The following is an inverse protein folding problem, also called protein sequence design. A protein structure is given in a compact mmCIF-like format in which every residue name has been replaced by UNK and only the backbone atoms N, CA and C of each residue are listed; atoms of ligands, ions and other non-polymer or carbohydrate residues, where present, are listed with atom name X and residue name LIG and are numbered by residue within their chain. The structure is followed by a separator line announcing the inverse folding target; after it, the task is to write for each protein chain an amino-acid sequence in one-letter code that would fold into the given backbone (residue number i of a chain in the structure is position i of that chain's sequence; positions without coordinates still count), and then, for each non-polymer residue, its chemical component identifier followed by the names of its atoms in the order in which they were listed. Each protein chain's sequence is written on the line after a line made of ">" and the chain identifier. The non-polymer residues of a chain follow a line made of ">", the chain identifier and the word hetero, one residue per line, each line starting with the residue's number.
data_IF_503351452609
#
_entry.id   IF_503351452609
#
_cell.length_a   1.000
_cell.length_b   1.000
_cell.length_c   1.000
_cell.angle_alpha   90.00
_cell.angle_beta   90.00
_cell.angle_gamma   90.00
#
_symmetry.space_group_name_H-M   'P 1'
#
loop_
_entity.id
_entity.type
_entity.pdbx_description
1 polymer ?
#
# COMPACT_ATOMS: atom_id res chain seq x y z
N UNK A 1 -55.34 28.65 -27.64
CA UNK A 1 -55.22 29.56 -28.46
C UNK A 1 -55.70 29.05 -30.07
N UNK A 2 -57.02 29.62 -30.47
CA UNK A 2 -57.77 29.43 -31.48
C UNK A 2 -57.07 30.78 -32.60
N UNK A 3 -56.77 30.49 -33.46
CA UNK A 3 -56.91 31.25 -34.82
C UNK A 3 -57.12 30.89 -35.93
N UNK A 4 -58.34 30.34 -36.25
CA UNK A 4 -59.30 31.24 -37.30
C UNK A 4 -58.62 31.56 -38.48
N UNK A 5 -58.82 31.68 -39.63
CA UNK A 5 -60.25 31.56 -40.62
C UNK A 5 -59.70 31.27 -42.05
N UNK A 6 -60.42 30.71 -42.88
CA UNK A 6 -61.24 30.88 -43.84
C UNK A 6 -60.68 31.60 -45.33
N UNK A 7 -60.88 31.30 -46.58
CA UNK A 7 -62.21 31.26 -46.81
C UNK A 7 -62.21 29.86 -48.08
N UNK A 8 -63.85 29.64 -47.96
CA UNK A 8 -64.81 29.36 -48.68
C UNK A 8 -64.60 29.28 -50.28
N UNK A 9 -65.12 27.78 -50.23
CA UNK A 9 -65.30 27.20 -51.56
C UNK A 9 -66.51 28.55 -52.28
N UNK A 10 -66.57 28.51 -53.78
CA UNK A 10 -68.36 29.01 -54.40
C UNK A 10 -67.88 27.93 -55.29
N UNK A 11 -69.73 27.59 -54.99
CA UNK A 11 -70.69 26.82 -55.71
C UNK A 11 -70.51 27.22 -56.90
N UNK A 12 -70.64 26.06 -58.12
CA UNK A 12 -70.92 26.69 -59.59
C UNK A 12 -72.34 27.04 -59.16
N UNK A 13 -72.32 28.41 -60.24
CA UNK A 13 -73.49 29.37 -60.98
C UNK A 13 -73.99 28.43 -61.56
N UNK A 14 -75.71 27.99 -61.88
CA UNK A 14 -76.55 27.17 -62.00
C UNK A 14 -76.96 28.32 -63.08
N UNK A 15 -76.82 27.85 -65.11
CA UNK A 15 -77.25 28.37 -65.85
C UNK A 15 -78.58 28.96 -65.59
N UNK A 16 -78.62 30.38 -66.28
CA UNK A 16 -79.93 31.24 -66.25
C UNK A 16 -80.46 31.34 -67.77
N UNK A 17 -81.28 30.73 -67.94
CA UNK A 17 -82.05 30.99 -69.49
C UNK A 17 -82.44 32.20 -69.37
N UNK A 18 -81.85 33.17 -70.42
CA UNK A 18 -82.74 34.47 -70.70
C UNK A 18 -82.35 34.49 -72.66
N UNK A 19 -83.53 34.32 -73.24
CA UNK A 19 -83.61 34.90 -74.37
C UNK A 19 -83.65 36.33 -74.29
N UNK A 20 -83.34 37.80 -74.98
CA UNK A 20 -83.14 38.37 -75.84
C UNK A 20 -81.94 39.08 -76.40
N UNK A 21 -81.42 39.13 -77.69
CA UNK A 21 -81.13 40.26 -78.74
C UNK A 21 -80.43 41.06 -77.91
N UNK A 22 -79.35 41.36 -78.85
CA UNK A 22 -78.68 42.55 -79.70
C UNK A 22 -77.68 43.90 -78.91
N UNK A 23 -76.46 44.33 -79.61
CA UNK A 23 -75.64 43.91 -79.52
C UNK A 23 -74.46 45.57 -79.57
N UNK A 24 -72.94 45.24 -79.36
CA UNK A 24 -71.90 46.01 -79.46
C UNK A 24 -71.36 47.25 -78.63
N UNK A 25 -70.46 46.82 -78.11
CA UNK A 25 -68.50 47.38 -78.38
C UNK A 25 -68.32 48.71 -77.22
N UNK A 26 -66.79 49.58 -77.12
CA UNK A 26 -66.00 49.10 -77.60
C UNK A 26 -64.91 50.18 -76.51
N UNK A 27 -63.89 49.54 -76.30
CA UNK A 27 -62.72 50.39 -76.44
C UNK A 27 -61.77 49.82 -75.58
N UNK A 28 -59.79 50.11 -76.10
CA UNK A 28 -59.16 49.12 -75.57
C UNK A 28 -57.91 50.15 -75.31
N UNK A 29 -57.96 50.52 -73.75
CA UNK A 29 -56.68 51.52 -73.63
C UNK A 29 -55.29 50.66 -73.28
N UNK A 30 -54.41 51.50 -73.16
CA UNK A 30 -52.48 50.88 -72.97
C UNK A 30 -52.21 50.25 -72.00
N UNK A 31 -53.51 50.27 -70.56
CA UNK A 31 -52.88 49.58 -69.44
C UNK A 31 -52.89 48.28 -69.63
N UNK A 32 -53.95 47.96 -71.04
CA UNK A 32 -53.93 46.34 -71.37
C UNK A 32 -52.38 46.08 -72.30
N UNK A 33 -52.07 46.89 -72.54
CA UNK A 33 -50.63 46.40 -73.18
C UNK A 33 -49.50 46.08 -72.26
N UNK A 34 -49.45 46.77 -71.01
CA UNK A 34 -48.31 46.59 -70.19
C UNK A 34 -49.16 45.04 -69.51
N UNK A 35 -50.14 45.07 -68.99
CA UNK A 35 -51.00 44.16 -68.59
C UNK A 35 -50.59 42.56 -69.49
N UNK A 36 -50.79 42.61 -70.84
CA UNK A 36 -50.38 41.88 -71.96
C UNK A 36 -49.35 41.85 -71.48
N UNK A 37 -47.84 42.31 -71.76
CA UNK A 37 -46.93 41.98 -71.46
C UNK A 37 -46.04 41.20 -70.12
N UNK A 38 -46.58 41.81 -69.38
CA UNK A 38 -46.61 40.97 -68.10
C UNK A 38 -47.24 39.80 -68.20
N UNK A 39 -48.41 39.56 -68.42
CA UNK A 39 -49.14 38.56 -69.14
C UNK A 39 -48.61 37.23 -69.56
N UNK A 40 -47.82 37.59 -70.35
CA UNK A 40 -47.24 37.41 -71.87
C UNK A 40 -45.38 36.78 -70.96
N UNK A 41 -45.33 37.25 -69.91
CA UNK A 41 -44.03 36.76 -69.32
C UNK A 41 -44.37 35.87 -68.45
N UNK A 42 -45.19 35.96 -67.48
CA UNK A 42 -46.13 35.01 -66.63
C UNK A 42 -46.38 33.89 -67.22
N UNK A 43 -46.44 34.00 -68.22
CA UNK A 43 -47.20 32.50 -69.42
C UNK A 43 -46.17 31.83 -69.81
N UNK A 44 -44.91 32.60 -70.05
CA UNK A 44 -43.56 31.75 -70.36
C UNK A 44 -42.98 31.53 -69.42
N UNK A 45 -42.97 31.83 -68.47
CA UNK A 45 -42.68 31.62 -67.00
C UNK A 45 -43.62 30.32 -66.20
N UNK A 46 -44.40 30.39 -66.26
CA UNK A 46 -45.21 29.27 -66.04
C UNK A 46 -45.16 27.76 -67.20
N UNK A 47 -44.84 28.29 -68.31
CA UNK A 47 -44.53 27.05 -69.22
C UNK A 47 -43.71 26.99 -69.04
N UNK A 48 -42.49 27.30 -68.61
CA UNK A 48 -40.77 26.82 -67.98
C UNK A 48 -40.69 25.88 -66.86
N UNK A 49 -41.60 26.43 -65.74
CA UNK A 49 -41.91 25.49 -64.72
C UNK A 49 -42.56 24.63 -64.78
N UNK A 50 -43.24 24.45 -65.77
CA UNK A 50 -44.70 22.99 -66.08
C UNK A 50 -43.12 22.26 -66.59
N UNK A 51 -42.78 22.92 -67.55
CA UNK A 51 -41.80 21.46 -68.27
C UNK A 51 -40.85 21.29 -67.16
N UNK A 52 -40.08 21.88 -66.29
CA UNK A 52 -39.42 21.68 -65.34
C UNK A 52 -39.88 20.61 -64.34
N UNK A 53 -41.50 20.72 -63.99
CA UNK A 53 -42.26 19.88 -63.04
C UNK A 53 -42.28 18.32 -63.89
N UNK A 54 -42.54 18.87 -64.94
CA UNK A 54 -42.64 17.12 -65.82
C UNK A 54 -41.49 16.35 -66.01
N UNK A 55 -39.73 17.23 -66.25
CA UNK A 55 -38.75 16.58 -66.00
C UNK A 55 -38.56 16.03 -64.86
N UNK A 56 -39.24 16.84 -63.30
CA UNK A 56 -38.56 16.39 -61.95
C UNK A 56 -39.43 14.90 -62.09
N UNK A 57 -40.96 15.05 -62.46
CA UNK A 57 -42.09 13.87 -62.32
C UNK A 57 -41.40 12.84 -62.89
N UNK A 58 -40.82 12.77 -64.27
CA UNK A 58 -39.80 11.88 -65.11
C UNK A 58 -39.19 11.44 -64.40
N UNK A 59 -37.99 12.17 -63.55
CA UNK A 59 -36.64 11.35 -63.17
C UNK A 59 -37.23 10.67 -61.78
N UNK A 60 -38.47 11.23 -61.16
CA UNK A 60 -38.48 10.55 -60.02
C UNK A 60 -39.37 9.39 -60.28
N UNK A 61 -39.71 9.23 -61.25
CA UNK A 61 -40.74 8.23 -61.83
C UNK A 61 -39.52 7.03 -62.32
N UNK A 62 -39.00 7.82 -62.84
CA UNK A 62 -37.51 6.50 -63.09
C UNK A 62 -36.87 6.22 -62.43
N UNK A 63 -36.47 6.83 -61.26
CA UNK A 63 -35.45 6.12 -60.04
C UNK A 63 -36.75 5.33 -59.45
N UNK A 64 -37.98 5.70 -59.18
CA UNK A 64 -39.16 4.93 -58.45
C UNK A 64 -39.09 2.87 -59.24
N UNK A 65 -38.77 3.59 -60.42
CA UNK A 65 -39.19 2.43 -62.08
C UNK A 65 -37.67 1.15 -61.44
N UNK A 66 -36.70 1.88 -61.42
CA UNK A 66 -35.39 1.80 -61.60
C UNK A 66 -35.49 0.90 -60.00
N UNK A 67 -35.83 1.74 -58.85
CA UNK A 67 -35.72 1.08 -57.47
C UNK A 67 -37.39 -0.19 -57.25
N UNK A 68 -38.14 -0.13 -58.05
CA UNK A 68 -39.04 -1.08 -58.17
C UNK A 68 -39.15 -2.35 -59.31
N UNK A 69 -38.05 -1.97 -60.24
CA UNK A 69 -37.56 -2.88 -61.17
C UNK A 69 -36.33 -3.37 -61.59
N UNK A 70 -35.41 -2.91 -60.34
CA UNK A 70 -34.15 -3.65 -59.68
C UNK A 70 -34.65 -4.74 -58.95
N UNK A 71 -34.57 -5.57 -59.35
CA UNK A 71 -34.56 -7.59 -58.03
C UNK A 71 -33.84 -6.49 -56.95
N UNK A 72 -33.09 -6.32 -57.39
CA UNK A 72 -31.82 -5.56 -56.02
C UNK A 72 -32.18 -4.66 -54.94
N UNK A 73 -33.55 -3.92 -55.18
CA UNK A 73 -33.81 -3.20 -54.64
C UNK A 73 -34.47 -4.01 -53.39
N UNK A 74 -35.57 -4.61 -53.67
CA UNK A 74 -36.24 -5.40 -52.99
C UNK A 74 -35.18 -6.83 -52.22
N UNK A 75 -33.67 -6.98 -52.95
CA UNK A 75 -33.26 -8.13 -52.47
C UNK A 75 -32.31 -7.50 -51.31
N UNK A 76 -31.46 -6.22 -51.79
CA UNK A 76 -31.11 -5.49 -50.64
C UNK A 76 -32.32 -5.29 -49.50
N UNK A 77 -32.96 -4.63 -49.62
CA UNK A 77 -34.26 -4.63 -48.43
C UNK A 77 -34.23 -5.36 -47.51
N UNK A 78 -33.88 -6.87 -48.00
CA UNK A 78 -34.67 -8.24 -47.26
C UNK A 78 -32.93 -8.68 -46.71
N UNK A 79 -32.12 -8.60 -47.39
CA UNK A 79 -30.78 -8.66 -47.37
C UNK A 79 -30.27 -8.29 -46.12
N UNK A 80 -30.67 -6.92 -45.85
CA UNK A 80 -30.18 -6.24 -45.09
C UNK A 80 -31.14 -6.27 -43.94
N UNK A 81 -32.71 -6.20 -44.15
CA UNK A 81 -33.25 -6.96 -42.56
C UNK A 81 -32.86 -8.49 -41.94
N UNK A 82 -32.11 -9.50 -43.07
CA UNK A 82 -31.31 -10.48 -42.63
C UNK A 82 -30.28 -10.50 -42.01
N UNK A 83 -29.42 -9.39 -42.11
CA UNK A 83 -28.80 -9.35 -41.39
C UNK A 83 -28.39 -8.42 -39.99
N UNK A 84 -29.53 -7.62 -40.16
CA UNK A 84 -30.04 -6.57 -38.99
C UNK A 84 -30.57 -8.14 -38.10
N UNK A 85 -31.39 -8.57 -38.51
CA UNK A 85 -32.06 -10.15 -37.46
C UNK A 85 -30.83 -10.78 -37.39
N UNK A 86 -29.72 -11.12 -37.90
CA UNK A 86 -28.72 -12.27 -37.40
C UNK A 86 -27.74 -11.44 -36.43
N UNK A 87 -27.52 -9.88 -36.63
CA UNK A 87 -26.86 -9.25 -35.30
C UNK A 87 -27.89 -9.16 -34.07
N UNK A 88 -29.03 -9.15 -34.01
CA UNK A 88 -29.79 -9.14 -32.95
C UNK A 88 -29.98 -10.20 -32.26
N UNK A 89 -29.98 -11.39 -33.03
CA UNK A 89 -29.95 -12.58 -32.36
C UNK A 89 -28.56 -12.97 -31.55
N UNK A 90 -27.37 -12.56 -32.62
CA UNK A 90 -26.41 -12.51 -31.47
C UNK A 90 -26.10 -11.73 -31.02
N UNK A 91 -26.61 -10.21 -30.41
CA UNK A 91 -26.30 -9.34 -29.80
C UNK A 91 -26.84 -10.31 -28.29
N UNK A 92 -28.79 -10.62 -28.25
CA UNK A 92 -28.96 -11.21 -27.31
C UNK A 92 -28.37 -12.37 -26.86
N UNK A 93 -27.64 -13.16 -27.77
CA UNK A 93 -26.93 -14.45 -27.02
C UNK A 93 -25.54 -13.51 -26.06
N UNK A 94 -24.91 -12.56 -26.79
CA UNK A 94 -23.89 -11.82 -26.22
C UNK A 94 -24.40 -11.42 -24.62
N UNK A 95 -25.26 -11.02 -24.57
CA UNK A 95 -25.97 -10.21 -23.58
C UNK A 95 -26.47 -10.65 -22.98
N UNK A 96 -27.04 -12.17 -23.26
CA UNK A 96 -27.34 -13.47 -22.03
C UNK A 96 -25.84 -14.09 -21.29
N UNK A 97 -24.73 -14.23 -22.28
CA UNK A 97 -23.33 -14.39 -21.93
C UNK A 97 -22.99 -13.42 -21.05
N UNK A 98 -22.98 -12.30 -21.17
CA UNK A 98 -22.42 -11.41 -20.45
C UNK A 98 -22.99 -11.61 -18.78
N UNK A 99 -24.78 -11.36 -19.13
CA UNK A 99 -25.45 -11.59 -17.67
C UNK A 99 -24.66 -12.73 -16.79
N UNK A 100 -24.91 -14.33 -17.54
CA UNK A 100 -24.16 -15.14 -16.79
C UNK A 100 -22.88 -14.90 -15.94
N UNK A 101 -21.80 -14.31 -16.77
CA UNK A 101 -20.56 -13.59 -16.72
C UNK A 101 -20.62 -12.81 -15.76
N UNK A 102 -21.37 -11.93 -15.55
CA UNK A 102 -21.53 -11.06 -14.51
C UNK A 102 -21.88 -11.66 -13.15
N UNK A 103 -22.67 -12.50 -13.24
CA UNK A 103 -23.47 -13.17 -12.44
C UNK A 103 -22.55 -14.08 -11.81
N UNK A 104 -21.59 -14.78 -12.72
CA UNK A 104 -20.62 -15.85 -11.86
C UNK A 104 -19.32 -14.58 -11.90
N UNK A 105 -19.08 -13.66 -11.63
CA UNK A 105 -18.05 -12.89 -11.62
C UNK A 105 -18.48 -12.87 -9.91
N UNK A 106 -19.49 -12.26 -9.82
CA UNK A 106 -20.01 -11.59 -8.52
C UNK A 106 -20.26 -12.76 -7.48
N UNK A 107 -20.51 -14.21 -8.07
CA UNK A 107 -20.34 -15.24 -6.82
C UNK A 107 -18.90 -15.26 -6.80
N UNK A 108 -18.23 -15.59 -7.36
CA UNK A 108 -16.58 -15.55 -7.47
C UNK A 108 -15.63 -14.59 -6.36
N UNK A 109 -16.67 -12.92 -6.70
CA UNK A 109 -16.00 -12.10 -5.53
C UNK A 109 -16.36 -11.80 -4.24
N UNK A 110 -17.42 -12.61 -4.53
CA UNK A 110 -17.98 -12.66 -2.90
C UNK A 110 -17.81 -13.83 -2.28
N UNK A 111 -16.58 -15.27 -3.28
CA UNK A 111 -16.08 -15.89 -2.42
C UNK A 111 -15.11 -15.72 -2.09
N UNK A 112 -13.87 -14.78 -2.48
CA UNK A 112 -12.76 -14.26 -2.62
C UNK A 112 -13.17 -13.51 -1.48
N UNK A 113 -13.60 -12.65 -1.27
CA UNK A 113 -14.46 -12.00 0.01
C UNK A 113 -14.52 -12.72 1.12
N UNK A 114 -15.11 -13.59 1.28
CA UNK A 114 -15.50 -14.44 2.28
C UNK A 114 -14.23 -15.54 2.68
N UNK A 115 -13.46 -15.70 1.88
CA UNK A 115 -11.89 -16.31 2.05
C UNK A 115 -11.22 -15.33 2.61
N UNK A 116 -10.65 -14.73 2.29
CA UNK A 116 -9.93 -13.60 2.29
C UNK A 116 -10.28 -13.05 3.98
N UNK A 117 -11.43 -12.81 4.19
CA UNK A 117 -11.91 -12.48 5.58
C UNK A 117 -11.40 -13.12 6.81
N UNK A 118 -11.86 -14.82 6.10
CA UNK A 118 -11.75 -15.85 7.43
C UNK A 118 -10.18 -15.92 7.39
N UNK A 119 -9.14 -16.00 6.02
CA UNK A 119 -7.67 -15.84 6.37
C UNK A 119 -7.28 -14.62 6.88
N UNK A 120 -7.47 -13.21 7.09
CA UNK A 120 -7.65 -12.38 8.43
C UNK A 120 -7.90 -12.61 9.24
N UNK A 121 -8.68 -13.13 9.71
CA UNK A 121 -9.70 -14.03 10.98
C UNK A 121 -8.12 -14.57 11.75
N UNK A 122 -7.86 -15.49 10.86
CA UNK A 122 -6.65 -16.62 11.15
C UNK A 122 -5.75 -15.94 11.33
N UNK A 123 -5.53 -14.96 10.39
CA UNK A 123 -3.69 -14.39 10.73
C UNK A 123 -3.87 -13.92 12.46
N UNK A 124 -4.54 -12.82 12.43
CA UNK A 124 -5.00 -12.07 13.74
C UNK A 124 -4.74 -13.07 15.10
N UNK A 125 -5.82 -14.43 14.72
CA UNK A 125 -5.97 -15.50 15.87
C UNK A 125 -4.35 -15.63 15.96
N UNK A 126 -4.20 -16.17 14.86
CA UNK A 126 -2.34 -16.70 14.87
C UNK A 126 -1.26 -15.75 15.40
N UNK A 127 -1.38 -14.51 14.99
CA UNK A 127 -0.18 -13.42 15.88
C UNK A 127 -0.71 -13.67 17.18
N UNK A 128 -1.88 -13.76 17.52
CA UNK A 128 -2.32 -12.95 19.40
C UNK A 128 -1.73 -15.10 20.10
N UNK A 129 -1.98 -16.39 19.37
CA UNK A 129 -1.45 -17.05 19.77
C UNK A 129 0.28 -17.28 19.77
N UNK A 130 0.58 -16.70 18.87
CA UNK A 130 2.30 -16.60 18.88
C UNK A 130 2.65 -15.90 20.39
N UNK A 131 1.98 -14.27 20.24
CA UNK A 131 2.43 -13.88 21.35
C UNK A 131 2.10 -14.33 22.43
N UNK A 132 1.06 -15.15 22.90
CA UNK A 132 0.67 -15.84 24.13
C UNK A 132 1.82 -16.88 24.28
N UNK A 133 2.43 -17.68 23.41
CA UNK A 133 3.11 -18.68 23.51
C UNK A 133 4.81 -18.01 23.57
N UNK A 134 4.76 -17.28 23.49
CA UNK A 134 6.10 -16.52 23.75
C UNK A 134 5.71 -15.74 25.50
N UNK A 135 5.04 -15.43 25.75
CA UNK A 135 5.11 -14.69 26.66
C UNK A 135 5.00 -15.66 27.73
N UNK A 136 3.87 -17.07 27.43
CA UNK A 136 4.39 -18.36 28.32
C UNK A 136 5.79 -18.84 28.93
N UNK A 137 6.31 -18.67 27.38
CA UNK A 137 8.17 -18.98 27.63
C UNK A 137 8.88 -18.13 28.59
N UNK A 138 8.27 -16.95 28.18
CA UNK A 138 9.04 -15.68 29.08
C UNK A 138 8.80 -16.06 30.37
N UNK A 139 7.51 -16.09 30.90
CA UNK A 139 6.78 -16.48 32.57
C UNK A 139 7.53 -17.88 32.81
N UNK A 140 7.68 -19.05 32.08
CA UNK A 140 8.22 -20.25 32.65
C UNK A 140 10.00 -19.86 33.02
N UNK A 141 10.51 -19.23 32.25
CA UNK A 141 11.84 -18.27 32.14
C UNK A 141 12.25 -17.90 33.06
N UNK A 142 11.15 -16.89 33.92
CA UNK A 142 10.90 -16.07 34.64
C UNK A 142 11.40 -16.97 35.83
N UNK A 143 10.57 -17.59 36.32
CA UNK A 143 10.41 -18.52 37.27
C UNK A 143 11.45 -19.42 37.44
N UNK A 144 12.21 -20.05 36.27
CA UNK A 144 13.56 -20.92 36.52
C UNK A 144 14.50 -20.13 36.77
N UNK A 145 14.66 -18.72 36.30
CA UNK A 145 15.92 -18.07 36.62
C UNK A 145 15.54 -17.51 37.97
N UNK A 146 14.79 -17.16 38.44
CA UNK A 146 14.41 -16.77 39.89
C UNK A 146 14.59 -17.65 40.73
N UNK A 147 14.40 -19.21 40.62
CA UNK A 147 14.23 -20.53 41.55
C UNK A 147 15.87 -20.61 41.51
N UNK A 148 16.64 -20.77 39.93
CA UNK A 148 17.90 -21.24 40.28
C UNK A 148 18.56 -20.12 40.52
N UNK A 149 18.99 -19.00 40.39
CA UNK A 149 19.83 -17.98 40.45
C UNK A 149 20.05 -18.40 41.69
N UNK A 150 19.47 -18.05 42.68
CA UNK A 150 19.44 -17.96 44.33
C UNK A 150 20.76 -19.88 44.49
N UNK A 151 20.18 -20.56 43.89
CA UNK A 151 20.80 -21.76 43.98
C UNK A 151 22.47 -21.86 43.41
N UNK A 152 22.87 -21.25 42.12
CA UNK A 152 23.81 -21.23 41.94
C UNK A 152 24.76 -20.02 42.33
N UNK A 153 24.27 -19.12 42.74
CA UNK A 153 24.71 -18.28 43.58
C UNK A 153 25.57 -18.81 45.06
N UNK A 154 24.90 -19.72 45.52
CA UNK A 154 25.23 -19.98 47.36
C UNK A 154 26.03 -21.57 46.65
N UNK A 155 26.34 -21.98 45.56
CA UNK A 155 27.08 -22.80 44.81
C UNK A 155 28.15 -21.96 44.39
N UNK A 156 28.81 -21.07 44.65
CA UNK A 156 29.77 -20.03 44.02
C UNK A 156 29.86 -20.49 42.48
N UNK A 157 28.84 -21.17 41.68
CA UNK A 157 28.82 -20.75 40.18
C UNK A 157 28.45 -19.99 39.61
N UNK A 158 29.14 -18.70 39.79
CA UNK A 158 28.86 -17.77 39.10
C UNK A 158 28.62 -17.25 37.55
N UNK A 159 29.16 -18.18 37.02
CA UNK A 159 28.99 -18.49 35.05
C UNK A 159 27.15 -18.50 35.28
N UNK A 160 27.10 -19.67 35.84
CA UNK A 160 25.49 -19.92 35.47
C UNK A 160 24.86 -19.19 36.19
N UNK A 161 24.87 -18.44 36.93
CA UNK A 161 23.92 -17.11 37.66
C UNK A 161 23.90 -16.25 36.73
N UNK A 162 25.41 -15.83 36.55
CA UNK A 162 25.44 -14.90 35.35
C UNK A 162 24.65 -15.00 33.65
N UNK A 163 24.35 -16.23 33.55
CA UNK A 163 23.58 -16.92 32.39
C UNK A 163 22.09 -16.75 32.86
N UNK A 164 21.16 -16.83 33.82
CA UNK A 164 20.22 -16.72 34.37
C UNK A 164 19.77 -15.41 34.59
N UNK A 165 20.86 -14.68 35.10
CA UNK A 165 20.79 -12.80 35.04
C UNK A 165 20.67 -12.51 33.69
N UNK A 166 21.65 -12.74 32.49
CA UNK A 166 20.92 -12.30 31.35
C UNK A 166 20.03 -12.49 30.57
N UNK A 167 19.71 -13.74 30.90
CA UNK A 167 18.26 -14.26 30.24
C UNK A 167 16.80 -13.50 30.63
N UNK A 168 16.86 -13.21 31.99
CA UNK A 168 16.27 -12.46 32.77
C UNK A 168 16.01 -11.08 32.52
N UNK A 169 17.46 -10.41 32.27
CA UNK A 169 17.47 -9.06 31.02
C UNK A 169 17.22 -8.77 30.04
N UNK A 170 16.91 -10.10 29.37
CA UNK A 170 16.71 -10.41 27.91
C UNK A 170 14.71 -10.20 27.76
N UNK A 171 14.41 -11.12 28.64
CA UNK A 171 13.25 -11.15 28.96
C UNK A 171 11.99 -9.64 28.16
N UNK A 172 10.88 -10.28 27.55
CA UNK A 172 10.24 -8.72 26.63
C UNK A 172 9.45 -8.41 27.80
N UNK A 173 9.40 -7.05 27.42
CA UNK A 173 8.40 -5.71 28.07
C UNK A 173 6.85 -6.85 28.51
N UNK A 174 6.27 -7.61 27.71
CA UNK A 174 5.05 -7.69 27.80
C UNK A 174 4.73 -8.26 29.22
N UNK A 175 5.68 -9.53 29.32
CA UNK A 175 5.89 -9.89 31.11
C UNK A 175 5.73 -8.66 31.98
N UNK A 176 6.05 -8.24 32.12
CA UNK A 176 5.76 -7.21 32.82
C UNK A 176 4.47 -5.94 32.72
N UNK A 177 3.87 -6.30 32.05
CA UNK A 177 2.68 -5.75 31.75
C UNK A 177 1.49 -6.40 32.07
N UNK A 178 1.84 -7.98 31.54
CA UNK A 178 0.51 -9.09 32.22
C UNK A 178 0.60 -9.53 33.89
N UNK A 179 1.48 -9.14 34.38
CA UNK A 179 1.71 -8.68 35.88
C UNK A 179 0.19 -7.21 36.48
N UNK A 180 0.65 -6.59 35.81
CA UNK A 180 -0.09 -5.46 36.00
C UNK A 180 -2.10 -5.44 36.10
N UNK A 181 -2.08 -6.44 34.80
CA UNK A 181 -3.50 -6.81 34.69
C UNK A 181 -4.47 -7.94 34.72
N UNK A 182 -3.21 -9.05 35.05
CA UNK A 182 -3.97 -10.45 35.39
C UNK A 182 -4.78 -10.51 36.80
N UNK A 183 -5.11 -11.48 37.22
CA UNK A 183 -5.48 -11.96 38.62
C UNK A 183 -4.63 -11.70 39.79
N UNK A 184 -4.79 -11.12 41.05
CA UNK A 184 -3.91 -10.26 41.96
C UNK A 184 -2.66 -11.33 42.07
N UNK A 185 -3.37 -12.73 42.55
CA UNK A 185 -2.30 -13.92 43.02
C UNK A 185 -1.56 -14.25 42.07
N UNK A 186 -1.52 -14.39 40.49
CA UNK A 186 -0.58 -14.50 39.20
C UNK A 186 0.61 -13.49 39.11
N UNK A 187 -0.22 -11.49 39.23
CA UNK A 187 0.79 -10.88 39.18
C UNK A 187 1.52 -10.69 40.71
N UNK A 188 1.48 -11.36 41.76
CA UNK A 188 2.50 -11.05 42.96
C UNK A 188 3.30 -12.31 42.66
N UNK A 189 3.03 -13.35 41.75
CA UNK A 189 4.23 -14.25 42.20
C UNK A 189 4.96 -13.61 40.71
N UNK A 190 4.78 -12.78 39.35
CA UNK A 190 5.91 -12.68 39.20
C UNK A 190 6.66 -11.30 39.47
N UNK A 191 5.92 -10.41 39.96
CA UNK A 191 6.48 -8.99 41.13
C UNK A 191 7.62 -9.87 42.35
N UNK A 192 7.33 -10.78 42.76
CA UNK A 192 8.15 -11.53 43.88
C UNK A 192 9.01 -11.95 43.33
N UNK A 193 9.10 -12.69 41.88
CA UNK A 193 10.55 -13.11 41.19
C UNK A 193 11.53 -12.46 40.68
N UNK A 194 10.48 -11.05 40.17
CA UNK A 194 11.47 -9.92 39.83
C UNK A 194 12.44 -9.27 41.01
N UNK A 195 11.84 -9.27 42.09
CA UNK A 195 12.42 -8.65 43.29
C UNK A 195 13.57 -9.71 44.06
N UNK A 196 13.52 -10.93 43.79
CA UNK A 196 14.47 -11.90 44.20
C UNK A 196 15.66 -11.56 42.80
N UNK A 197 15.14 -12.13 41.42
CA UNK A 197 16.26 -11.49 40.31
C UNK A 197 17.06 -10.36 40.58
N UNK A 198 16.07 -9.17 40.67
CA UNK A 198 16.95 -7.64 41.09
C UNK A 198 17.83 -7.72 42.20
N UNK A 199 17.69 -8.41 43.56
CA UNK A 199 18.77 -8.78 44.31
C UNK A 199 19.34 -9.26 44.23
N UNK A 200 19.42 -10.58 43.44
CA UNK A 200 20.49 -11.77 42.77
C UNK A 200 21.39 -11.35 42.20
N UNK A 201 20.66 -10.11 41.21
CA UNK A 201 21.69 -9.47 40.62
C UNK A 201 22.76 -8.28 41.60
N UNK A 202 22.26 -7.52 42.22
CA UNK A 202 22.88 -6.78 42.85
C UNK A 202 24.14 -7.63 43.92
N UNK A 203 23.41 -8.61 44.34
CA UNK A 203 24.67 -9.16 45.40
C UNK A 203 25.82 -10.27 44.37
N UNK A 204 25.08 -10.76 43.19
CA UNK A 204 26.42 -11.24 42.28
C UNK A 204 27.24 -9.95 42.18
N UNK A 205 26.58 -9.33 41.60
CA UNK A 205 27.56 -7.77 41.39
C UNK A 205 28.58 -7.42 42.66
N UNK A 206 28.44 -7.51 43.72
CA UNK A 206 29.16 -6.80 44.56
C UNK A 206 29.99 -8.50 44.49
N UNK A 207 29.64 -9.29 44.70
CA UNK A 207 30.12 -10.53 44.65
C UNK A 207 31.93 -10.76 43.54
N UNK A 208 31.24 -10.58 42.64
CA UNK A 208 32.12 -10.08 41.32
C UNK A 208 33.29 -9.30 41.89
N UNK A 209 32.69 -8.21 42.32
CA UNK A 209 33.53 -6.81 42.38
C UNK A 209 34.66 -7.23 43.33
N UNK A 210 34.53 -7.82 44.38
CA UNK A 210 34.97 -8.37 45.34
C UNK A 210 36.33 -9.21 45.07
N UNK A 211 35.49 -10.62 43.91
CA UNK A 211 36.86 -11.34 43.91
C UNK A 211 37.39 -10.65 42.99
N UNK A 212 37.29 -9.84 41.70
CA UNK A 212 37.94 -9.53 40.72
C UNK A 212 39.40 -8.95 41.73
N UNK A 213 38.59 -7.75 42.61
CA UNK A 213 39.55 -7.12 43.58
C UNK A 213 40.64 -8.23 43.95
N UNK A 214 40.35 -9.27 44.74
CA UNK A 214 40.70 -10.11 44.90
C UNK A 214 42.33 -10.75 43.87
N UNK A 215 41.25 -11.05 42.76
CA UNK A 215 42.28 -11.62 41.62
C UNK A 215 43.15 -10.76 41.18
N UNK A 216 42.78 -9.57 41.05
CA UNK A 216 43.87 -8.53 40.75
C UNK A 216 45.60 -8.48 41.97
N UNK A 217 44.93 -8.08 43.45
CA UNK A 217 45.96 -8.51 44.14
C UNK A 217 46.33 -9.75 44.21
N UNK A 218 45.91 -10.95 43.84
CA UNK A 218 46.76 -11.91 43.93
C UNK A 218 47.79 -12.09 42.36
N UNK A 219 47.98 -11.05 41.13
CA UNK A 219 48.19 -11.56 40.02
C UNK A 219 47.78 -12.30 39.33
N UNK A 220 46.96 -12.84 39.77
CA UNK A 220 46.02 -14.21 38.41
C UNK A 220 45.06 -13.91 37.56
N UNK A 221 46.20 -13.62 36.53
CA UNK A 221 45.19 -13.09 35.18
C UNK A 221 44.19 -14.20 34.56
N UNK A 222 44.30 -15.16 35.03
CA UNK A 222 43.32 -16.60 34.38
C UNK A 222 41.77 -16.19 35.36
N UNK A 223 41.82 -15.75 36.16
CA UNK A 223 40.81 -15.87 37.17
C UNK A 223 40.05 -14.34 36.82
N UNK A 224 40.99 -13.37 36.79
CA UNK A 224 40.89 -11.72 36.18
C UNK A 224 39.94 -11.84 34.83
N UNK A 225 40.44 -12.47 33.86
CA UNK A 225 39.74 -12.99 32.84
C UNK A 225 38.81 -13.21 32.76
N UNK A 226 38.36 -14.35 33.78
CA UNK A 226 37.10 -15.33 34.03
C UNK A 226 36.06 -13.96 34.30
N UNK A 227 36.20 -13.75 35.52
CA UNK A 227 35.08 -12.72 36.23
C UNK A 227 35.29 -10.98 34.94
N UNK A 228 36.05 -10.66 34.29
CA UNK A 228 35.57 -9.62 33.82
C UNK A 228 34.47 -9.88 32.39
N UNK A 229 34.58 -11.28 32.38
CA UNK A 229 34.00 -11.16 31.07
C UNK A 229 32.33 -11.82 31.52
N UNK A 230 31.95 -11.54 32.89
CA UNK A 230 30.98 -11.46 33.76
C UNK A 230 29.93 -10.77 33.85
N UNK A 231 30.55 -9.79 34.09
CA UNK A 231 30.33 -8.22 34.05
C UNK A 231 28.79 -7.41 33.34
N UNK A 232 29.66 -7.86 31.69
CA UNK A 232 28.74 -7.56 30.49
C UNK A 232 27.56 -8.96 30.49
N UNK A 233 27.37 -9.80 31.36
CA UNK A 233 26.20 -10.57 31.32
C UNK A 233 25.00 -10.13 32.24
N UNK A 234 25.74 -9.44 33.26
CA UNK A 234 24.71 -9.06 33.99
C UNK A 234 24.80 -6.95 34.37
N UNK A 235 24.72 -7.04 32.55
CA UNK A 235 24.58 -5.26 32.36
C UNK A 235 25.60 -4.04 33.12
N UNK A 236 26.63 -4.51 33.41
CA UNK A 236 27.56 -3.81 34.43
C UNK A 236 28.81 -3.94 33.73
N UNK A 237 28.29 -3.85 32.32
CA UNK A 237 29.96 -3.53 31.43
C UNK A 237 31.14 -2.21 32.03
N UNK A 238 30.62 -1.34 32.59
CA UNK A 238 31.28 -0.15 32.83
C UNK A 238 32.09 -0.27 33.89
N UNK A 239 32.19 -0.77 34.99
CA UNK A 239 32.56 -1.48 36.88
C UNK A 239 33.34 -2.59 36.12
N UNK A 240 32.83 -3.52 35.06
CA UNK A 240 34.26 -4.47 34.69
C UNK A 240 35.52 -4.05 34.16
N UNK A 241 34.88 -3.25 33.40
CA UNK A 241 35.89 -2.19 32.32
C UNK A 241 36.88 -1.22 33.08
N UNK A 242 35.92 -0.77 33.85
CA UNK A 242 37.08 0.39 34.73
C UNK A 242 38.27 -0.38 35.78
N UNK A 243 37.64 -1.55 36.31
CA UNK A 243 38.22 -2.72 37.32
C UNK A 243 39.65 -2.88 36.19
N UNK A 244 39.41 -3.37 35.52
CA UNK A 244 40.42 -3.92 34.34
C UNK A 244 41.35 -2.86 33.99
N UNK A 245 40.90 -1.81 33.66
CA UNK A 245 41.33 -0.48 33.30
C UNK A 245 42.08 -0.13 34.22
N UNK A 246 42.03 -0.32 35.64
CA UNK A 246 43.33 0.30 36.26
C UNK A 246 44.00 -0.80 36.76
N UNK A 247 43.92 -1.91 36.49
CA UNK A 247 44.59 -2.99 36.68
C UNK A 247 45.85 -2.71 35.48
N UNK A 248 45.49 -2.78 34.39
CA UNK A 248 46.40 -2.43 33.26
C UNK A 248 47.30 -1.19 33.29
N UNK A 249 46.59 0.11 33.81
CA UNK A 249 47.48 1.16 34.45
C UNK A 249 48.62 0.98 35.33
N UNK A 250 48.04 -0.27 36.56
CA UNK A 250 48.88 -0.41 37.48
C UNK A 250 50.03 -1.50 37.14
N UNK A 251 49.77 -1.98 36.02
CA UNK A 251 51.01 -3.37 35.16
C UNK A 251 51.73 -1.86 34.49
N UNK A 252 51.19 -1.22 33.65
CA UNK A 252 51.62 -0.25 32.34
C UNK A 252 53.37 0.37 33.59
N UNK A 253 52.52 0.93 34.46
CA UNK A 253 53.66 2.03 35.46
C UNK A 253 54.50 0.66 36.24
N UNK A 254 54.35 -0.33 36.83
CA UNK A 254 55.03 -1.47 37.01
C UNK A 254 56.39 -1.64 36.05
N UNK A 255 55.60 -1.81 34.53
CA UNK A 255 56.82 -2.23 33.67
C UNK A 255 57.65 -0.79 33.13
N UNK A 256 56.98 0.48 33.18
CA UNK A 256 57.61 1.45 32.85
C UNK A 256 58.62 1.33 34.42
N UNK A 257 58.46 1.26 35.55
CA UNK A 257 59.35 1.53 36.59
C UNK A 257 60.83 0.59 36.38
N UNK A 258 60.46 -0.92 36.63
CA UNK A 258 61.11 -1.71 35.88
C UNK A 258 62.11 -1.32 35.23
N UNK A 259 61.91 -1.33 34.43
CA UNK A 259 62.80 -0.38 32.54
C UNK A 259 64.07 0.96 33.38
N UNK A 260 62.70 1.63 34.41
CA UNK A 260 63.40 3.10 34.45
C UNK A 260 64.80 2.32 35.46
N UNK A 261 64.52 1.14 36.23
CA UNK A 261 65.27 0.70 37.10
C UNK A 261 66.57 0.26 36.57
N UNK A 262 66.24 -0.59 35.27
CA UNK A 262 67.47 -1.24 35.10
C UNK A 262 68.53 -0.20 34.36
N UNK A 263 67.37 0.78 33.77
CA UNK A 263 68.77 2.02 33.50
C UNK A 263 69.56 2.28 34.19
N UNK A 264 68.74 2.92 35.69
CA UNK A 264 69.49 3.02 36.60
C UNK A 264 70.80 2.29 37.44
N UNK A 265 71.29 1.34 36.88
CA UNK A 265 72.01 -0.10 37.07
C UNK A 265 72.74 0.36 35.77
N UNK A 266 72.64 0.66 34.92
CA UNK A 266 73.68 0.92 33.71
C UNK A 266 74.56 1.78 33.95
N UNK A 267 74.96 2.53 34.77
CA UNK A 267 75.45 3.78 35.03
C UNK A 267 75.02 4.98 34.20
N UNK A 268 75.11 6.43 35.02
CA UNK A 268 74.73 7.46 34.64
C UNK A 268 75.88 8.37 33.78
N UNK A 269 76.87 7.55 32.94
CA UNK A 269 77.43 9.11 32.23
C UNK A 269 76.91 9.89 31.45
N UNK A 270 77.26 10.97 31.39
CA UNK A 270 76.31 12.32 30.36
C UNK A 270 76.17 11.86 29.12
N UNK A 271 77.09 11.45 28.67
CA UNK A 271 76.99 11.28 27.33
C UNK A 271 76.53 9.99 27.03
N UNK A 272 75.81 9.09 27.89
CA UNK A 272 75.28 7.71 27.16
C UNK A 272 73.78 7.60 27.66
N UNK A 273 73.73 8.80 28.39
CA UNK A 273 71.86 8.79 29.27
C UNK A 273 70.77 8.91 28.24
N UNK A 274 71.07 10.06 26.92
CA UNK A 274 70.00 9.59 25.70
C UNK A 274 69.82 8.47 25.31
N UNK A 275 70.94 7.88 24.95
CA UNK A 275 70.62 6.49 24.21
C UNK A 275 70.02 5.57 25.40
N UNK A 276 70.31 5.19 27.10
CA UNK A 276 69.81 4.65 27.43
C UNK A 276 68.39 4.99 27.74
N UNK A 277 67.85 5.97 28.05
CA UNK A 277 66.36 6.60 27.70
C UNK A 277 65.98 6.16 26.61
N UNK A 278 66.47 6.42 25.22
CA UNK A 278 65.84 5.54 23.82
C UNK A 278 65.53 4.36 24.20
N UNK A 279 66.90 3.80 24.32
CA UNK A 279 66.25 1.95 24.57
C UNK A 279 65.60 1.83 25.37
N UNK A 280 65.48 2.14 27.18
CA UNK A 280 64.32 2.02 27.33
C UNK A 280 62.42 2.06 27.18
N UNK A 281 62.97 3.04 26.57
CA UNK A 281 61.64 3.51 25.77
C UNK A 281 61.27 3.00 25.00
N UNK A 282 62.33 2.10 24.05
CA UNK A 282 62.09 1.01 23.15
C UNK A 282 61.49 -0.19 23.83
N UNK A 283 62.14 -0.69 24.79
CA UNK A 283 62.08 -2.25 25.75
C UNK A 283 60.37 -1.95 26.21
N UNK A 284 60.26 -0.82 26.20
CA UNK A 284 58.51 -0.36 27.15
C UNK A 284 57.43 -0.37 25.62
N UNK A 285 57.73 -0.27 24.46
CA UNK A 285 56.58 -0.20 23.60
C UNK A 285 56.93 -1.37 22.92
N UNK A 286 57.91 -2.78 23.29
CA UNK A 286 57.91 -3.61 22.39
C UNK A 286 57.21 -5.08 23.07
#
# INVERSE_FOLDING_TARGET
>A
KTITTVPAGRPRRRRLDKNKTEPVREEVDEDDQYINNILQELRVELDVKRREEERLQREIADVLTECASGSTGGEQSRAFGMAVSRLNNAMLVVEADAKQLASSLRTISRLADNISGKVSALDVAKTRVVECLQLAGDMHDLGVCSEEVDKCINNEDYEQAAQHIHRFLTLDRAVFQFSSAADKEAGQSVSHSYEILTNATSRLKEILERKLEAAVDSEDVATMQRFVKLFPLINEHDSGLVRFGKYLSRQITKIGEDNLKIMGAGGLDDKRIEVLYADTLFLFFE
#
